data_IF_980222073636
#
_entry.id   IF_980222073636
#
_cell.length_a   1.000
_cell.length_b   1.000
_cell.length_c   1.000
_cell.angle_alpha   90.00
_cell.angle_beta   90.00
_cell.angle_gamma   90.00
#
_symmetry.space_group_name_H-M   'P 1'
#
loop_
_entity.id
_entity.type
_entity.pdbx_description
1 polymer ?
#
# COMPACT_ATOMS: atom_id res chain seq x y z
N UNK A 1 -34.40 -16.23 -0.37
CA UNK A 1 -33.56 -15.08 -0.58
C UNK A 1 -32.54 -15.20 -1.27
N UNK A 2 -32.11 -15.04 -2.19
CA UNK A 2 -31.03 -14.91 -3.18
C UNK A 2 -30.32 -14.48 -3.26
N UNK A 3 -28.86 -14.96 -1.98
CA UNK A 3 -27.53 -14.08 -2.41
C UNK A 3 -27.20 -13.31 -3.52
N UNK A 4 -27.42 -11.74 -4.02
CA UNK A 4 -26.69 -11.57 -5.14
C UNK A 4 -25.32 -11.56 -5.07
N UNK A 5 -24.88 -12.81 -5.65
CA UNK A 5 -23.38 -13.32 -5.87
C UNK A 5 -23.46 -12.71 -7.02
N UNK A 6 -22.62 -11.16 -6.74
CA UNK A 6 -21.86 -10.72 -8.28
C UNK A 6 -20.96 -11.72 -8.74
N UNK A 7 -21.56 -11.99 -10.10
CA UNK A 7 -20.47 -12.67 -10.99
C UNK A 7 -19.35 -11.93 -11.38
N UNK A 8 -18.58 -12.57 -10.90
CA UNK A 8 -16.69 -12.67 -10.84
C UNK A 8 -16.54 -12.75 -12.18
N UNK A 9 -15.83 -11.67 -12.94
CA UNK A 9 -15.48 -12.07 -14.14
C UNK A 9 -14.35 -12.84 -13.96
N UNK A 10 -14.06 -13.73 -15.22
CA UNK A 10 -12.45 -14.54 -15.17
C UNK A 10 -11.67 -13.41 -15.81
N UNK A 11 -10.84 -12.68 -14.28
CA UNK A 11 -9.55 -12.44 -14.76
C UNK A 11 -9.14 -13.14 -15.56
N UNK A 12 -8.39 -13.29 -16.20
CA UNK A 12 -7.64 -14.52 -16.87
C UNK A 12 -6.36 -14.21 -15.90
N UNK A 13 -5.52 -13.41 -15.75
CA UNK A 13 -4.41 -13.33 -14.78
C UNK A 13 -3.85 -11.92 -14.32
N UNK A 14 -3.57 -11.82 -12.84
CA UNK A 14 -3.31 -10.18 -12.15
C UNK A 14 -1.87 -10.66 -12.12
N UNK A 15 -1.20 -9.62 -12.25
CA UNK A 15 0.32 -9.37 -11.75
C UNK A 15 0.33 -8.42 -10.50
N UNK A 16 0.69 -8.86 -9.21
CA UNK A 16 0.99 -7.54 -8.25
C UNK A 16 2.47 -7.32 -8.24
N UNK A 17 2.85 -6.28 -8.39
CA UNK A 17 3.90 -4.92 -8.56
C UNK A 17 4.40 -4.84 -7.10
N UNK A 18 3.88 -5.35 -6.33
CA UNK A 18 4.49 -5.12 -4.58
C UNK A 18 5.28 -6.49 -4.20
N UNK A 19 6.10 -5.96 -3.43
CA UNK A 19 7.23 -6.84 -2.19
C UNK A 19 6.28 -7.02 -0.79
N UNK A 20 5.00 -6.17 -0.36
CA UNK A 20 4.04 -6.48 0.72
C UNK A 20 3.58 -7.48 0.54
N UNK A 21 3.84 -8.38 1.95
CA UNK A 21 3.12 -9.12 2.29
C UNK A 21 1.36 -8.80 2.64
N UNK A 22 1.03 -7.48 2.99
CA UNK A 22 0.01 -7.02 3.53
C UNK A 22 -1.03 -6.88 2.22
N UNK A 23 -0.44 -6.67 1.06
CA UNK A 23 -1.05 -6.51 -0.26
C UNK A 23 -1.26 -7.82 -1.04
N UNK A 24 -0.44 -8.73 -0.67
CA UNK A 24 -0.56 -10.15 -1.35
C UNK A 24 -1.92 -10.49 -0.85
N UNK A 25 -1.73 -10.47 1.14
CA UNK A 25 -2.78 -10.95 1.83
C UNK A 25 -4.25 -9.92 1.45
N UNK A 26 -4.53 -9.17 0.90
CA UNK A 26 -5.77 -8.73 0.97
C UNK A 26 -6.41 -9.02 -0.38
N UNK A 27 -5.41 -9.34 -1.54
CA UNK A 27 -5.45 -9.54 -2.44
C UNK A 27 -6.66 -10.91 -2.96
N UNK A 28 -5.48 -12.00 -1.70
CA UNK A 28 -5.94 -13.33 -1.59
C UNK A 28 -7.11 -13.38 -1.23
N UNK A 29 -7.41 -12.74 0.13
CA UNK A 29 -8.68 -12.46 0.60
C UNK A 29 -10.05 -12.26 -0.24
N UNK A 30 -9.43 -11.38 -1.17
CA UNK A 30 -10.33 -10.89 -1.86
C UNK A 30 -10.52 -12.06 -3.30
N UNK A 31 -10.22 -13.39 -3.34
CA UNK A 31 -10.49 -14.10 -3.90
C UNK A 31 -9.93 -14.10 -5.21
N UNK A 32 -8.63 -13.03 -5.43
CA UNK A 32 -8.17 -13.36 -7.07
C UNK A 32 -6.78 -14.18 -7.03
N UNK A 33 -6.74 -14.29 -7.95
CA UNK A 33 -5.27 -15.20 -8.67
C UNK A 33 -4.48 -14.72 -9.38
N UNK A 34 -3.08 -14.06 -8.52
CA UNK A 34 -2.03 -12.95 -9.00
C UNK A 34 -0.50 -13.72 -9.01
N UNK A 35 -0.05 -13.41 -9.97
CA UNK A 35 1.19 -13.35 -9.81
C UNK A 35 2.42 -12.22 -8.91
N UNK A 36 3.27 -12.63 -8.47
CA UNK A 36 4.43 -11.39 -7.75
C UNK A 36 5.41 -11.06 -8.58
N UNK A 37 4.86 -10.05 -9.68
CA UNK A 37 6.43 -9.39 -9.67
C UNK A 37 6.86 -8.05 -9.35
N UNK A 38 8.26 -7.93 -9.43
CA UNK A 38 8.71 -6.44 -8.32
C UNK A 38 9.81 -6.18 -9.05
N UNK A 39 9.70 -4.49 -9.65
CA UNK A 39 10.84 -3.91 -10.02
C UNK A 39 11.88 -3.37 -8.65
N UNK A 40 13.14 -3.20 -9.46
CA UNK A 40 14.24 -2.62 -8.24
C UNK A 40 14.07 -0.99 -8.73
N UNK A 41 13.10 -0.49 -8.16
CA UNK A 41 13.37 0.95 -8.43
C UNK A 41 13.89 1.71 -7.38
N UNK A 42 14.75 2.93 -7.77
CA UNK A 42 15.62 4.08 -6.82
C UNK A 42 14.25 4.82 -6.38
N UNK A 43 13.74 4.72 -5.19
CA UNK A 43 12.76 5.01 -4.50
C UNK A 43 13.14 6.46 -4.47
N UNK A 44 14.32 6.89 -3.97
CA UNK A 44 14.72 7.74 -3.44
C UNK A 44 14.79 8.70 -4.08
N UNK A 45 15.31 8.36 -5.08
CA UNK A 45 15.50 9.34 -6.73
C UNK A 45 14.06 10.14 -7.00
N UNK A 46 13.00 9.81 -6.50
CA UNK A 46 11.72 10.40 -6.80
C UNK A 46 11.03 10.76 -5.39
N UNK A 47 11.12 11.90 -5.60
CA UNK A 47 10.44 13.10 -4.32
C UNK A 47 9.71 14.16 -5.63
N UNK A 48 8.93 14.35 -4.13
CA UNK A 48 7.13 15.61 -4.11
C UNK A 48 7.54 15.61 -2.91
N UNK A 49 7.11 17.01 -2.66
CA UNK A 49 6.91 17.82 -1.78
C UNK A 49 5.52 17.33 -0.99
N UNK A 50 4.22 17.00 -1.94
CA UNK A 50 3.25 16.61 -1.63
C UNK A 50 3.03 15.09 -1.85
N UNK A 51 2.63 14.22 -0.54
CA UNK A 51 2.71 12.88 -0.47
C UNK A 51 1.98 12.29 -1.25
N UNK A 52 0.64 12.99 -1.64
CA UNK A 52 -0.35 12.39 -2.18
C UNK A 52 0.44 12.15 -3.78
N UNK A 53 0.90 13.14 -4.32
CA UNK A 53 1.89 12.82 -5.50
C UNK A 53 2.99 11.90 -5.84
N UNK A 54 3.82 12.12 -4.09
CA UNK A 54 4.93 11.31 -4.41
C UNK A 54 4.59 9.80 -4.27
N UNK A 55 3.12 9.07 -3.83
CA UNK A 55 2.69 7.89 -3.53
C UNK A 55 2.50 7.77 -4.76
N UNK A 56 2.17 8.50 -5.91
CA UNK A 56 0.86 8.23 -7.12
C UNK A 56 2.25 8.39 -8.13
N UNK A 57 3.46 8.62 -8.33
CA UNK A 57 4.34 8.60 -9.01
C UNK A 57 5.88 7.58 -8.43
N UNK A 58 5.86 6.82 -7.03
CA UNK A 58 6.70 6.04 -6.74
C UNK A 58 5.27 4.90 -7.42
N UNK A 59 3.79 4.58 -7.32
CA UNK A 59 3.37 3.84 -8.13
C UNK A 59 3.11 3.52 -9.34
N UNK A 60 3.50 4.46 -9.79
CA UNK A 60 3.31 4.61 -11.19
C UNK A 60 5.01 4.51 -12.10
N UNK A 61 5.91 4.92 -11.49
CA UNK A 61 7.52 4.44 -11.56
C UNK A 61 7.89 2.80 -11.14
N UNK A 62 6.96 2.21 -10.65
CA UNK A 62 6.62 0.83 -10.49
C UNK A 62 6.39 0.16 -11.28
N UNK A 63 5.06 0.64 -12.23
CA UNK A 63 4.57 0.33 -13.35
C UNK A 63 5.28 -0.05 -14.58
N UNK A 64 6.18 1.49 -14.82
CA UNK A 64 7.11 1.64 -15.77
C UNK A 64 8.23 0.28 -15.56
N UNK A 65 8.48 0.24 -15.08
CA UNK A 65 9.61 -0.50 -14.31
C UNK A 65 9.19 -2.00 -14.63
N UNK A 66 7.96 -2.37 -14.12
CA UNK A 66 7.72 -3.54 -14.41
C UNK A 66 7.38 -4.23 -16.11
N UNK A 67 6.97 -2.95 -16.49
CA UNK A 67 6.55 -3.10 -17.81
C UNK A 67 7.36 -3.07 -18.75
N UNK A 68 8.66 -2.43 -18.59
CA UNK A 68 10.14 -2.24 -19.53
C UNK A 68 10.63 -3.98 -19.60
N UNK A 69 10.55 -4.42 -18.05
CA UNK A 69 11.16 -5.99 -18.15
C UNK A 69 10.24 -6.54 -19.07
N UNK A 70 9.28 -6.32 -18.56
CA UNK A 70 8.16 -7.71 -19.31
C UNK A 70 8.52 -7.35 -20.85
N UNK A 71 8.42 -6.32 -21.44
CA UNK A 71 8.75 -6.34 -23.01
C UNK A 71 10.52 -6.46 -23.08
N UNK A 72 11.25 -6.52 -22.53
CA UNK A 72 12.51 -7.09 -22.83
C UNK A 72 12.52 -8.51 -22.33
N UNK A 73 11.82 -9.47 -21.60
CA UNK A 73 11.88 -10.78 -21.62
C UNK A 73 10.56 -11.40 -22.51
N UNK A 74 9.99 -10.53 -23.20
CA UNK A 74 8.87 -11.06 -24.23
C UNK A 74 9.60 -11.42 -25.70
N UNK A 75 10.54 -12.14 -25.72
CA UNK A 75 10.80 -12.79 -27.33
C UNK A 75 9.39 -14.00 -27.84
N UNK A 76 8.80 -14.19 -26.91
CA UNK A 76 7.81 -15.39 -26.77
C UNK A 76 6.16 -14.92 -26.94
N UNK A 77 5.50 -14.76 -28.43
CA UNK A 77 4.50 -13.51 -28.12
C UNK A 77 3.20 -14.08 -27.52
N UNK A 78 3.32 -15.64 -26.96
CA UNK A 78 2.23 -16.74 -26.82
C UNK A 78 1.58 -16.43 -25.43
N UNK A 79 2.31 -15.68 -24.26
CA UNK A 79 2.00 -15.75 -22.88
C UNK A 79 1.51 -14.35 -22.28
N UNK A 80 0.43 -13.40 -22.82
CA UNK A 80 0.07 -12.01 -23.10
C UNK A 80 -1.38 -12.17 -22.50
N UNK A 81 -1.56 -13.37 -21.66
CA UNK A 81 -2.61 -13.30 -20.91
C UNK A 81 -2.56 -12.90 -19.46
N UNK A 82 -1.65 -12.35 -19.18
CA UNK A 82 -1.74 -10.95 -18.01
C UNK A 82 -1.73 -9.71 -18.26
N UNK A 83 -3.43 -9.69 -18.24
CA UNK A 83 -4.82 -8.09 -18.32
C UNK A 83 -4.49 -7.23 -17.70
N UNK A 84 -3.66 -7.43 -16.60
CA UNK A 84 -3.65 -6.44 -15.21
C UNK A 84 -2.81 -6.05 -14.85
N UNK A 85 -1.92 -5.01 -14.08
CA UNK A 85 -0.77 -4.98 -13.69
C UNK A 85 -0.95 -4.16 -11.92
N UNK A 86 -0.76 -4.18 -11.03
CA UNK A 86 -0.82 -3.89 -10.18
C UNK A 86 -0.35 -3.00 -9.14
N UNK A 87 0.28 -1.76 -8.88
CA UNK A 87 1.34 -1.17 -8.71
C UNK A 87 1.29 -0.83 -7.08
N UNK A 88 1.58 -0.42 -6.12
CA UNK A 88 1.02 0.54 -4.93
C UNK A 88 2.16 0.93 -4.16
N UNK A 89 1.86 2.15 -3.83
CA UNK A 89 2.80 2.72 -2.90
C UNK A 89 2.47 3.76 -1.14
N UNK A 90 2.60 3.27 -0.11
CA UNK A 90 2.02 3.74 0.64
C UNK A 90 3.32 4.87 1.35
N UNK A 91 3.20 6.09 2.65
CA UNK A 91 3.63 6.93 3.28
C UNK A 91 2.99 7.17 4.48
N UNK A 92 3.85 7.26 5.68
CA UNK A 92 2.95 8.04 6.72
C UNK A 92 3.38 9.66 6.95
N UNK A 93 2.65 10.34 6.98
CA UNK A 93 2.68 11.75 7.13
C UNK A 93 2.81 12.31 9.05
N UNK A 94 3.57 12.76 9.41
CA UNK A 94 3.37 13.47 10.81
C UNK A 94 4.31 14.94 10.90
N UNK A 95 3.52 15.31 11.53
CA UNK A 95 3.73 17.32 11.65
C UNK A 95 4.56 17.69 10.14
N UNK A 96 3.60 17.17 9.03
CA UNK A 96 4.05 17.95 7.86
C UNK A 96 5.70 16.88 7.30
N UNK A 97 5.39 16.48 7.77
CA UNK A 97 6.96 15.59 7.23
C UNK A 97 6.42 13.93 6.58
N UNK A 98 7.08 13.79 5.80
CA UNK A 98 6.81 12.29 4.96
C UNK A 98 7.85 11.31 5.38
N UNK A 99 7.53 9.95 6.33
CA UNK A 99 8.04 9.23 6.84
C UNK A 99 7.65 7.84 5.93
N UNK A 100 8.89 7.56 5.20
CA UNK A 100 8.71 5.80 4.60
C UNK A 100 9.06 5.16 5.50
N UNK A 101 9.89 4.23 4.88
CA UNK A 101 10.14 3.04 5.80
C UNK A 101 11.54 3.52 6.82
N UNK A 102 11.40 2.95 7.78
CA UNK A 102 12.96 3.64 8.68
C UNK A 102 14.10 2.98 8.35
N UNK A 103 15.25 3.95 8.18
CA UNK A 103 16.78 2.95 7.90
C UNK A 103 17.02 2.26 9.53
N UNK A 104 16.78 2.53 10.53
CA UNK A 104 17.04 2.12 11.93
C UNK A 104 15.70 2.17 13.10
N UNK A 105 16.65 0.85 13.83
CA UNK A 105 16.33 0.87 15.00
C UNK A 105 15.49 1.94 15.42
N UNK A 106 16.69 2.96 16.09
CA UNK A 106 16.55 4.30 16.76
C UNK A 106 15.22 5.18 15.70
N UNK A 107 15.44 5.26 14.62
CA UNK A 107 14.75 5.78 13.73
C UNK A 107 13.16 5.50 13.74
N UNK A 108 12.55 3.99 13.99
CA UNK A 108 11.43 3.19 13.82
C UNK A 108 11.27 3.65 15.64
N UNK A 109 12.08 3.53 16.59
CA UNK A 109 11.53 4.19 17.83
C UNK A 109 10.94 5.59 18.03
N UNK A 110 11.51 6.48 17.05
CA UNK A 110 11.40 8.25 17.35
C UNK A 110 9.77 8.31 16.61
N UNK A 111 9.94 7.54 15.22
CA UNK A 111 8.84 7.07 14.89
C UNK A 111 7.76 7.27 15.69
N UNK A 112 7.69 5.81 15.71
CA UNK A 112 6.40 4.90 16.76
C UNK A 112 5.94 5.97 17.80
N UNK A 113 7.26 6.30 18.53
CA UNK A 113 7.26 7.50 19.94
C UNK A 113 6.55 8.57 19.55
N UNK A 114 6.62 9.10 18.52
CA UNK A 114 6.19 10.49 17.82
C UNK A 114 4.59 10.27 17.93
N UNK A 115 4.10 8.96 17.41
CA UNK A 115 2.53 8.59 16.94
C UNK A 115 2.12 8.83 18.32
N UNK A 116 2.35 8.46 19.86
CA UNK A 116 1.91 7.87 20.76
C UNK A 116 1.51 9.09 21.18
N UNK A 117 0.05 8.72 21.87
CA UNK A 117 -0.91 9.91 22.36
C UNK A 117 -1.52 11.16 21.34
N UNK A 118 -0.98 11.00 20.05
CA UNK A 118 -1.16 12.24 18.94
C UNK A 118 -1.79 11.22 18.09
N UNK A 119 -1.94 12.14 16.73
CA UNK A 119 -2.16 11.49 15.56
C UNK A 119 -0.86 11.46 14.29
N UNK A 120 -1.27 10.41 13.20
CA UNK A 120 -0.51 10.38 12.34
C UNK A 120 -1.23 10.25 10.90
N UNK A 121 -1.00 11.00 9.69
CA UNK A 121 -1.90 10.69 8.58
C UNK A 121 -0.58 9.40 7.77
N UNK A 122 -1.94 8.64 6.88
CA UNK A 122 -1.08 7.51 6.25
C UNK A 122 -1.71 7.55 4.54
N UNK A 123 -0.99 7.76 3.89
CA UNK A 123 -1.21 8.54 2.45
C UNK A 123 -0.54 6.91 1.73
N UNK A 124 -2.23 6.42 0.92
CA UNK A 124 -1.32 5.08 -0.23
C UNK A 124 -2.13 5.68 -1.49
N UNK A 125 -1.01 4.99 -2.69
CA UNK A 125 -2.15 4.98 -3.68
C UNK A 125 -2.10 3.47 -4.81
N UNK A 126 -3.11 3.28 -5.46
CA UNK A 126 -2.99 2.07 -6.79
C UNK A 126 -3.12 2.88 -8.05
N UNK A 127 -1.78 1.79 -8.74
CA UNK A 127 -1.74 2.23 -9.64
C UNK A 127 -2.41 0.95 -10.72
N UNK A 128 -3.48 1.24 -11.46
CA UNK A 128 -3.97 -0.42 -12.03
C UNK A 128 -3.37 0.20 -13.67
N UNK A 129 -2.63 -0.70 -14.56
CA UNK A 129 -2.43 -0.74 -15.60
C UNK A 129 -2.68 -1.95 -16.43
N UNK A 130 -3.74 -1.96 -17.64
CA UNK A 130 -3.83 -2.68 -18.60
C UNK A 130 -2.81 -2.77 -19.61
N UNK A 131 -2.27 -4.20 -19.39
CA UNK A 131 -1.30 -4.30 -20.02
C UNK A 131 -1.17 -5.01 -21.61
N UNK A 132 -2.42 -4.91 -22.12
CA UNK A 132 -2.62 -4.93 -23.53
C UNK A 132 -3.30 -3.74 -23.95
N UNK A 133 -4.05 -3.09 -23.45
CA UNK A 133 -4.99 -1.51 -23.72
C UNK A 133 -3.39 -0.67 -23.60
N UNK A 134 -2.50 -0.56 -22.78
CA UNK A 134 -2.08 0.76 -22.34
C UNK A 134 -2.65 1.57 -20.63
N UNK A 135 -4.04 1.14 -21.15
CA UNK A 135 -4.46 2.17 -20.44
C UNK A 135 -4.39 2.33 -18.93
N UNK A 136 -4.07 3.23 -18.18
CA UNK A 136 -3.85 3.38 -16.67
C UNK A 136 -4.93 4.01 -15.72
N UNK A 137 -4.93 3.34 -14.52
CA UNK A 137 -6.03 3.93 -13.72
C UNK A 137 -4.97 4.34 -12.46
N UNK A 138 -5.26 5.83 -11.74
CA UNK A 138 -4.33 5.88 -10.74
C UNK A 138 -5.56 6.20 -9.85
N UNK A 139 -5.51 5.70 -8.21
CA UNK A 139 -5.99 6.48 -7.26
C UNK A 139 -5.21 6.64 -6.20
N UNK A 140 -5.16 7.53 -5.08
CA UNK A 140 -4.90 7.68 -3.48
C UNK A 140 -5.82 7.73 -2.96
N UNK A 141 -5.87 7.78 -1.63
CA UNK A 141 -6.34 7.36 -0.21
C UNK A 141 -5.49 8.39 1.32
N UNK A 142 -6.11 9.25 1.78
CA UNK A 142 -5.89 9.42 3.05
C UNK A 142 -6.66 9.10 4.04
N UNK A 143 -5.56 8.71 5.23
CA UNK A 143 -6.35 8.26 6.28
C UNK A 143 -6.07 8.97 7.79
N UNK A 144 -6.44 9.57 8.50
CA UNK A 144 -5.48 9.90 9.93
C UNK A 144 -6.15 8.67 10.81
N UNK A 145 -4.88 8.73 11.74
CA UNK A 145 -4.98 7.39 12.63
C UNK A 145 -4.93 8.25 13.79
N UNK A 146 -5.51 8.00 14.95
CA UNK A 146 -5.44 8.69 16.15
C UNK A 146 -4.73 7.39 16.98
N UNK A 147 -4.28 7.62 17.82
CA UNK A 147 -3.56 6.93 18.97
C UNK A 147 -3.86 7.36 20.57
N UNK A 148 -4.20 5.82 21.43
CA UNK A 148 -3.78 6.05 22.69
C UNK A 148 -2.20 6.79 23.03
N UNK A 149 -1.76 6.48 24.65
CA UNK A 149 -0.83 6.61 24.98
C UNK A 149 -0.12 5.26 24.34
N UNK A 150 1.39 4.84 23.50
CA UNK A 150 1.42 3.92 23.21
C UNK A 150 3.11 3.67 24.58
N UNK A 151 2.73 2.49 25.20
CA UNK A 151 4.08 2.07 26.27
C UNK A 151 5.39 2.05 25.58
N UNK A 152 6.34 2.19 26.25
CA UNK A 152 7.46 2.45 25.89
C UNK A 152 7.81 0.45 25.63
N UNK A 153 7.22 0.17 26.41
CA UNK A 153 7.46 -1.78 26.60
C UNK A 153 6.94 -2.34 25.35
N UNK A 154 5.86 -1.53 24.63
CA UNK A 154 5.43 -1.88 23.64
C UNK A 154 5.94 -1.49 22.77
N UNK A 155 6.28 -0.47 22.13
CA UNK A 155 7.55 0.51 21.34
C UNK A 155 8.45 -0.25 20.83
N UNK A 156 9.26 -0.72 22.25
CA UNK A 156 10.76 -1.58 22.20
C UNK A 156 10.51 -3.44 21.69
N UNK A 157 9.47 -3.59 22.11
CA UNK A 157 9.19 -4.98 21.38
C UNK A 157 8.87 -5.10 20.25
N UNK A 158 7.52 -4.14 19.31
CA UNK A 158 7.84 -3.69 17.94
C UNK A 158 9.00 -3.58 17.36
N UNK A 159 10.35 -3.02 17.50
CA UNK A 159 11.32 -2.84 17.25
C UNK A 159 12.21 -4.15 16.97
N UNK A 160 12.29 -4.85 18.55
CA UNK A 160 12.67 -6.14 18.42
C UNK A 160 12.34 -7.08 17.85
N UNK A 161 10.44 -7.41 17.05
CA UNK A 161 10.48 -8.32 16.47
C UNK A 161 10.60 -7.55 14.88
N UNK A 162 11.12 -6.39 14.43
CA UNK A 162 11.48 -6.01 13.56
C UNK A 162 10.58 -5.96 12.38
N UNK A 163 9.11 -5.87 12.82
CA UNK A 163 8.28 -5.39 11.85
C UNK A 163 7.94 -4.15 11.95
N UNK A 164 8.53 -3.15 12.20
CA UNK A 164 8.94 -1.64 11.99
C UNK A 164 9.98 -1.35 11.02
N UNK A 165 11.13 -2.15 10.65
CA UNK A 165 12.00 -1.65 9.55
C UNK A 165 11.26 -2.25 8.19
N UNK A 166 9.97 -2.88 7.98
CA UNK A 166 9.59 -3.12 6.66
C UNK A 166 8.00 -2.19 6.28
N UNK A 167 7.86 -1.50 7.15
CA UNK A 167 6.53 -0.71 6.90
C UNK A 167 6.77 0.78 6.71
N UNK A 168 5.98 1.80 5.92
CA UNK A 168 6.19 3.13 5.91
C UNK A 168 6.23 3.89 7.60
N UNK A 169 6.42 4.42 7.74
CA UNK A 169 6.67 5.45 9.14
C UNK A 169 6.64 4.13 10.38
N UNK A 170 6.90 3.02 10.40
CA UNK A 170 7.49 1.90 11.32
C UNK A 170 5.72 1.95 11.70
N UNK A 171 4.84 1.55 11.47
CA UNK A 171 3.66 1.72 11.66
C UNK A 171 2.53 0.69 11.10
N UNK A 172 2.28 -0.41 12.04
CA UNK A 172 1.24 -1.49 10.96
C UNK A 172 0.60 -1.64 12.21
N UNK A 173 -0.79 -0.78 11.89
CA UNK A 173 -1.75 -0.89 12.74
C UNK A 173 -2.41 -2.38 12.80
N UNK A 174 -2.74 -3.32 12.28
CA UNK A 174 -2.91 -4.75 12.17
C UNK A 174 -2.52 -5.53 13.34
N UNK A 175 -1.19 -5.08 13.74
CA UNK A 175 -0.52 -5.52 14.45
C UNK A 175 -0.91 -6.23 16.04
N UNK A 176 -0.50 -7.28 16.50
CA UNK A 176 -1.56 -7.04 18.03
C UNK A 176 -1.19 -6.28 18.84
N UNK A 177 0.14 -5.85 18.71
CA UNK A 177 0.46 -4.65 19.96
C UNK A 177 0.07 -3.57 19.29
N UNK A 178 0.04 -3.13 18.27
CA UNK A 178 -0.66 -1.41 17.88
C UNK A 178 -1.88 -1.41 18.15
N UNK A 179 -2.81 -2.49 17.24
CA UNK A 179 -3.83 -2.13 17.54
C UNK A 179 -4.43 -1.80 18.81
N UNK A 180 -4.32 -2.53 19.79
CA UNK A 180 -5.42 -1.85 21.22
C UNK A 180 -4.83 -0.55 21.33
N UNK A 181 -4.00 0.35 20.94
CA UNK A 181 -3.59 2.06 20.92
C UNK A 181 -4.35 2.32 20.18
N UNK A 182 -4.58 1.92 18.62
CA UNK A 182 -4.92 2.81 17.86
C UNK A 182 -6.56 3.68 18.63
N UNK A 183 -7.02 4.50 18.54
CA UNK A 183 -8.13 5.17 19.19
C UNK A 183 -9.58 5.13 18.27
N UNK A 184 -8.84 5.78 17.01
CA UNK A 184 -9.78 6.45 15.78
C UNK A 184 -9.14 6.02 14.74
N UNK A 185 -9.91 5.80 13.58
CA UNK A 185 -9.51 6.24 11.88
C UNK A 185 -10.41 6.91 11.20
N UNK A 186 -9.87 7.93 10.89
CA UNK A 186 -11.06 8.62 9.77
C UNK A 186 -10.44 8.72 8.81
N UNK A 187 -11.22 7.89 7.55
CA UNK A 187 -11.04 7.97 5.68
C UNK A 187 -11.29 9.33 5.48
N UNK A 188 -10.53 10.01 4.68
CA UNK A 188 -10.75 10.61 3.72
C UNK A 188 -10.67 10.18 2.72
N UNK A 189 -11.54 9.88 1.55
CA UNK A 189 -11.73 9.03 0.15
C UNK A 189 -11.78 10.15 -1.01
N UNK A 190 -10.57 9.91 -1.59
CA UNK A 190 -10.70 10.93 -2.54
C UNK A 190 -11.27 9.93 -3.78
N UNK A 191 -11.55 8.22 -3.84
CA UNK A 191 -11.74 7.62 -4.86
C UNK A 191 -12.74 7.85 -6.46
N UNK A 192 -12.02 8.34 -7.08
CA UNK A 192 -13.09 8.04 -8.40
C UNK A 192 -12.78 6.65 -9.09
N UNK A 193 -12.51 6.23 -8.19
CA UNK A 193 -12.35 4.42 -9.38
C UNK A 193 -13.52 3.70 -8.83
N UNK A 194 -14.39 3.94 -7.51
CA UNK A 194 -15.86 3.14 -7.84
C UNK A 194 -16.98 4.00 -7.12
N UNK A 195 -18.09 4.08 -7.55
CA UNK A 195 -19.03 4.34 -6.68
C UNK A 195 -19.45 3.50 -5.74
N UNK A 196 -19.35 2.49 -5.54
CA UNK A 196 -19.33 1.43 -4.76
C UNK A 196 -18.20 0.52 -3.92
N UNK A 197 -17.61 1.67 -2.92
CA UNK A 197 -16.51 1.08 -2.15
C UNK A 197 -16.83 0.72 -0.83
N UNK A 198 -16.92 -0.67 -0.55
CA UNK A 198 -17.49 -0.94 0.92
C UNK A 198 -16.01 -0.23 1.64
N UNK A 199 -16.68 0.30 2.90
CA UNK A 199 -15.67 0.89 3.73
C UNK A 199 -14.01 0.62 4.18
N UNK A 200 -14.36 -0.84 3.99
CA UNK A 200 -13.56 -1.83 4.26
C UNK A 200 -11.93 -2.00 3.45
N UNK A 201 -12.70 -1.65 1.92
CA UNK A 201 -11.91 -1.64 0.41
C UNK A 201 -11.03 -0.48 1.13
N UNK A 202 -11.66 0.52 1.59
CA UNK A 202 -11.21 1.62 1.38
C UNK A 202 -9.80 1.91 2.74
N UNK A 203 -10.30 1.39 3.90
CA UNK A 203 -9.32 0.96 4.99
C UNK A 203 -8.32 -0.05 4.49
N UNK A 204 -8.50 -1.13 3.73
CA UNK A 204 -7.05 -1.65 3.28
C UNK A 204 -6.63 -0.97 1.85
N UNK A 205 -7.14 -0.09 1.76
CA UNK A 205 -6.17 0.45 0.42
C UNK A 205 -5.30 1.31 0.42
N UNK A 206 -5.84 2.13 1.90
CA UNK A 206 -5.07 3.17 2.97
C UNK A 206 -4.14 2.65 3.32
N UNK A 207 -4.00 1.85 4.34
CA UNK A 207 -3.43 1.64 5.42
C UNK A 207 -2.45 -0.02 4.68
N UNK A 208 -2.73 -0.65 3.67
CA UNK A 208 -1.34 -1.63 3.14
C UNK A 208 -1.48 -1.56 1.69
N UNK A 209 -2.26 -0.82 0.99
CA UNK A 209 -2.00 -0.97 -1.04
C UNK A 209 -0.90 0.57 -0.67
#
# INVERSE_FOLDING_TARGET
MASDEIPRPPLKQIILGSKSMARRQILAEMGYDFTVMTADIDEKAIRKENPEELVVALAEAKADAIISRLQNTAHSKEDANATLLITADTVVVYEGTIREKPSSKDEAREFIQGYSGGQAAVVGSVCVTNLKTGMRKVGWDLAEVYFYEIPAQVIDSLIDEGVTLNVAGGLKLEHPQTFPFVKEVVLSLSLSLCPRTNLQWSVKVAFQF
#
